data_IF_992354642498
#
_entry.id   IF_992354642498
#
_cell.length_a   1.000
_cell.length_b   1.000
_cell.length_c   1.000
_cell.angle_alpha   90.00
_cell.angle_beta   90.00
_cell.angle_gamma   90.00
#
_symmetry.space_group_name_H-M   'P 1'
#
loop_
_entity.id
_entity.type
_entity.pdbx_description
1 polymer ?
#
# COMPACT_ATOMS: atom_id res chain seq x y z
N UNK A 1 16.69 20.03 -23.85
CA UNK A 1 15.81 19.05 -22.83
C UNK A 1 15.74 19.75 -21.73
N UNK A 2 14.49 19.89 -21.73
CA UNK A 2 14.11 20.70 -20.21
C UNK A 2 14.25 20.13 -19.10
N UNK A 3 14.90 20.50 -17.81
CA UNK A 3 15.37 20.18 -17.01
C UNK A 3 14.44 21.18 -15.52
N UNK A 4 13.50 20.30 -15.94
CA UNK A 4 12.51 21.30 -14.69
C UNK A 4 12.59 20.71 -13.62
N UNK A 5 13.45 21.25 -12.66
CA UNK A 5 13.82 21.12 -11.18
C UNK A 5 12.72 20.61 -10.31
N UNK A 6 12.84 19.46 -9.97
CA UNK A 6 12.00 18.73 -8.85
C UNK A 6 12.16 19.82 -7.82
N UNK A 7 10.53 19.92 -7.73
CA UNK A 7 10.35 20.60 -6.69
C UNK A 7 10.30 19.76 -5.31
N UNK A 8 11.31 20.02 -4.51
CA UNK A 8 11.35 19.24 -2.81
C UNK A 8 11.71 20.54 -1.48
N UNK A 9 11.50 19.98 -0.67
CA UNK A 9 11.85 20.33 0.64
C UNK A 9 12.66 19.93 1.25
N UNK A 10 13.41 20.10 1.72
CA UNK A 10 14.94 19.56 2.30
C UNK A 10 14.43 19.68 4.07
N UNK A 11 14.31 18.53 5.05
CA UNK A 11 14.20 18.68 6.20
C UNK A 11 15.40 18.14 7.06
N UNK A 12 16.21 19.13 7.61
CA UNK A 12 17.41 18.42 8.25
C UNK A 12 16.90 18.03 9.48
N UNK A 13 17.57 16.68 10.04
CA UNK A 13 16.88 15.62 11.03
C UNK A 13 18.35 14.87 12.17
N UNK A 14 18.14 15.16 13.00
CA UNK A 14 19.06 14.30 13.81
C UNK A 14 19.25 12.75 13.66
N UNK A 15 19.51 12.28 11.96
CA UNK A 15 19.38 10.54 11.58
C UNK A 15 21.02 10.65 10.71
N UNK A 16 21.06 9.34 10.63
CA UNK A 16 22.54 9.07 9.58
C UNK A 16 23.07 9.38 8.52
N UNK A 17 21.62 8.77 7.83
CA UNK A 17 21.65 8.61 6.52
C UNK A 17 20.52 9.75 5.53
N UNK A 18 21.03 10.10 4.17
CA UNK A 18 19.88 10.98 3.65
C UNK A 18 18.58 9.69 3.22
N UNK A 19 17.60 10.43 3.64
CA UNK A 19 16.30 9.54 2.61
C UNK A 19 15.39 10.29 1.70
N UNK A 20 14.56 9.99 0.69
CA UNK A 20 14.09 10.58 -0.08
C UNK A 20 12.56 10.17 0.26
N UNK A 21 11.72 10.57 0.37
CA UNK A 21 10.32 10.72 1.05
C UNK A 21 9.42 11.47 -0.11
N UNK A 22 8.22 10.61 -0.69
CA UNK A 22 7.54 11.16 -1.65
C UNK A 22 5.95 11.27 -0.74
N UNK A 23 5.21 12.43 -0.74
CA UNK A 23 4.37 11.71 0.10
C UNK A 23 3.14 12.96 -0.79
N UNK A 24 2.17 12.52 -0.99
CA UNK A 24 1.15 13.74 -1.44
C UNK A 24 2.06 14.33 -2.78
N UNK A 25 1.64 13.94 -3.53
CA UNK A 25 2.66 14.58 -4.70
C UNK A 25 3.82 15.35 -4.43
N UNK A 26 4.50 15.29 -3.22
CA UNK A 26 5.50 16.15 -3.06
C UNK A 26 6.81 15.69 -2.44
N UNK A 27 7.97 16.31 -2.90
CA UNK A 27 9.42 15.20 -2.73
C UNK A 27 9.74 15.97 -1.33
N UNK A 28 9.98 14.88 0.00
CA UNK A 28 10.35 15.61 1.10
C UNK A 28 12.06 14.43 0.84
N UNK A 29 12.70 15.27 1.52
CA UNK A 29 14.71 15.35 1.73
C UNK A 29 14.57 15.37 3.26
N UNK A 30 14.95 13.96 3.80
CA UNK A 30 15.33 14.07 4.95
C UNK A 30 16.81 13.76 5.05
N UNK A 31 17.36 15.02 5.80
CA UNK A 31 18.83 14.83 5.75
C UNK A 31 19.70 15.31 6.83
N UNK A 32 20.56 14.03 7.42
CA UNK A 32 21.80 15.05 8.37
C UNK A 32 22.02 16.49 8.40
N UNK A 33 22.41 17.32 9.56
CA UNK A 33 22.97 18.47 9.54
C UNK A 33 24.03 18.55 9.01
N UNK A 34 24.96 17.41 9.01
CA UNK A 34 25.95 17.87 8.37
C UNK A 34 26.54 17.76 7.04
N UNK A 35 25.15 17.10 5.88
CA UNK A 35 25.28 16.75 4.86
C UNK A 35 24.55 18.70 4.03
N UNK A 36 25.69 19.07 3.16
CA UNK A 36 25.30 19.81 2.35
C UNK A 36 24.47 20.12 1.11
N UNK A 37 23.62 21.20 1.35
CA UNK A 37 22.42 21.44 0.19
C UNK A 37 22.95 20.87 -1.30
N UNK A 38 24.13 20.93 -1.48
CA UNK A 38 24.77 21.01 -2.65
C UNK A 38 25.14 19.32 -2.79
N UNK A 39 25.53 18.51 -1.90
CA UNK A 39 25.63 17.00 -1.80
C UNK A 39 23.91 16.38 -1.86
N UNK A 40 23.01 17.30 -1.31
CA UNK A 40 21.38 16.43 -1.78
C UNK A 40 21.22 16.92 -2.91
N UNK A 41 21.29 17.94 -3.48
CA UNK A 41 21.01 17.86 -5.39
C UNK A 41 21.63 17.01 -5.89
N UNK A 42 23.28 16.66 -5.64
CA UNK A 42 23.54 15.45 -6.28
C UNK A 42 22.73 14.06 -6.03
N UNK A 43 22.52 13.91 -5.01
CA UNK A 43 22.03 12.69 -4.54
C UNK A 43 20.46 12.52 -5.31
N UNK A 44 19.42 13.10 -5.40
CA UNK A 44 18.40 13.92 -5.99
C UNK A 44 18.44 13.90 -7.74
N UNK A 45 19.53 14.12 -8.16
CA UNK A 45 19.76 14.09 -9.47
C UNK A 45 20.65 12.81 -9.95
N UNK A 46 20.59 11.57 -9.31
CA UNK A 46 20.97 10.02 -9.34
C UNK A 46 20.13 10.02 -9.28
N UNK A 47 18.83 10.35 -8.09
CA UNK A 47 17.49 9.47 -8.18
C UNK A 47 16.29 9.88 -8.97
N UNK A 48 16.85 11.09 -9.81
CA UNK A 48 15.79 12.02 -10.52
C UNK A 48 14.60 10.90 -11.59
N UNK A 49 15.21 9.70 -11.81
CA UNK A 49 14.20 9.16 -12.83
C UNK A 49 13.63 7.93 -12.22
N UNK A 50 13.62 7.44 -10.45
CA UNK A 50 12.87 6.78 -9.95
C UNK A 50 11.67 7.93 -8.91
N UNK A 51 13.08 9.28 -8.52
CA UNK A 51 11.81 10.18 -7.72
C UNK A 51 10.41 10.56 -9.29
N UNK A 52 10.93 11.02 -10.37
CA UNK A 52 9.71 11.14 -11.27
C UNK A 52 8.64 10.09 -11.76
N UNK A 53 9.31 8.72 -11.77
CA UNK A 53 8.69 7.64 -11.60
C UNK A 53 7.56 7.06 -10.69
N UNK A 54 7.85 7.47 -9.74
CA UNK A 54 7.38 7.80 -8.16
C UNK A 54 6.27 8.77 -7.78
N UNK A 55 6.81 9.92 -8.17
CA UNK A 55 5.63 10.68 -8.28
C UNK A 55 4.42 10.64 -9.44
N UNK A 56 4.71 10.22 -10.62
CA UNK A 56 3.62 9.48 -11.82
C UNK A 56 2.45 8.88 -11.00
N UNK A 57 3.47 8.05 -10.27
CA UNK A 57 2.76 6.71 -9.55
C UNK A 57 1.61 7.29 -8.43
N UNK A 58 2.02 8.30 -7.42
CA UNK A 58 1.14 8.86 -7.04
C UNK A 58 0.38 9.78 -7.18
N UNK A 59 0.58 9.94 -8.20
CA UNK A 59 -0.44 11.41 -8.97
C UNK A 59 -1.71 10.36 -9.23
N UNK A 60 -1.51 9.15 -10.46
CA UNK A 60 -2.40 8.76 -10.96
C UNK A 60 -3.14 7.69 -9.56
N UNK A 61 -2.44 7.28 -9.02
CA UNK A 61 -3.30 6.90 -7.65
C UNK A 61 -4.17 8.08 -7.03
N UNK A 62 -3.94 9.17 -6.49
CA UNK A 62 -4.58 10.15 -6.58
C UNK A 62 -5.47 10.70 -7.43
N UNK A 63 -5.34 10.44 -9.07
CA UNK A 63 -6.50 10.24 -9.60
C UNK A 63 -7.40 9.30 -9.36
N UNK A 64 -7.08 8.02 -9.46
CA UNK A 64 -8.17 7.13 -8.92
C UNK A 64 -9.50 7.20 -8.39
N UNK A 65 -10.95 7.61 -9.26
CA UNK A 65 -11.79 8.25 -8.56
C UNK A 65 -12.45 6.64 -7.81
N UNK A 66 -13.17 7.15 -6.69
CA UNK A 66 -13.93 5.88 -6.43
C UNK A 66 -14.91 4.85 -7.36
N UNK A 67 -14.75 3.65 -7.39
CA UNK A 67 -15.72 3.11 -8.02
C UNK A 67 -16.69 2.72 -7.48
N UNK A 68 -17.26 2.54 -6.07
CA UNK A 68 -17.82 2.18 -5.18
C UNK A 68 -18.67 3.63 -4.21
N UNK A 69 -20.10 3.74 -4.05
CA UNK A 69 -20.32 4.55 -2.65
C UNK A 69 -19.91 4.26 -1.67
N UNK A 70 -19.66 4.50 -0.32
CA UNK A 70 -19.10 3.94 0.91
C UNK A 70 -19.98 2.98 1.75
N UNK A 71 -21.10 3.38 1.37
CA UNK A 71 -22.64 2.50 1.31
C UNK A 71 -21.75 1.15 0.62
N UNK A 72 -21.97 0.90 -0.38
CA UNK A 72 -21.66 0.10 -1.81
C UNK A 72 -20.05 -1.07 -1.17
N UNK A 73 -19.24 0.08 -0.85
CA UNK A 73 -17.94 -0.80 -0.49
C UNK A 73 -17.96 -1.29 0.76
N UNK A 74 -18.60 -1.17 1.89
CA UNK A 74 -19.17 -1.59 3.55
C UNK A 74 -19.20 -3.15 2.36
N UNK A 75 -20.69 -3.03 2.26
CA UNK A 75 -21.16 -4.45 1.78
C UNK A 75 -20.70 -5.45 0.63
N UNK A 76 -19.42 -5.20 -0.12
CA UNK A 76 -18.79 -5.60 -0.47
C UNK A 76 -17.70 -6.41 0.34
N UNK A 77 -17.25 -5.41 0.99
CA UNK A 77 -16.22 -5.99 2.32
C UNK A 77 -16.79 -7.03 3.03
N UNK A 78 -18.21 -6.93 3.39
CA UNK A 78 -18.91 -7.80 4.20
C UNK A 78 -19.49 -9.21 4.07
N UNK A 79 -20.01 -8.87 2.51
CA UNK A 79 -20.58 -10.34 2.02
C UNK A 79 -19.03 -10.85 1.42
N UNK A 80 -17.93 -10.18 0.37
CA UNK A 80 -16.32 -11.17 0.60
C UNK A 80 -15.69 -11.65 1.95
N UNK A 81 -16.16 -10.89 2.92
CA UNK A 81 -15.37 -11.42 3.98
C UNK A 81 -16.34 -12.53 4.84
N UNK A 82 -17.44 -12.50 4.62
CA UNK A 82 -18.51 -13.58 5.00
C UNK A 82 -18.00 -15.31 4.62
N UNK A 83 -18.24 -15.05 3.25
CA UNK A 83 -17.67 -15.96 1.80
C UNK A 83 -16.09 -16.35 2.22
N UNK A 84 -15.18 -15.62 2.41
CA UNK A 84 -14.28 -16.01 2.62
C UNK A 84 -13.91 -16.70 3.98
N UNK A 85 -14.75 -16.31 4.84
CA UNK A 85 -14.40 -16.87 6.07
C UNK A 85 -15.17 -18.58 6.17
N UNK A 86 -16.44 -18.39 5.62
CA UNK A 86 -16.67 -19.67 5.56
C UNK A 86 -16.19 -21.01 4.50
N UNK A 87 -15.66 -20.14 3.81
CA UNK A 87 -14.60 -21.14 2.70
C UNK A 87 -13.20 -21.69 3.51
N UNK A 88 -12.56 -20.71 4.33
CA UNK A 88 -11.33 -20.94 4.87
C UNK A 88 -11.28 -21.30 6.75
N UNK A 89 -12.44 -20.68 7.03
CA UNK A 89 -12.28 -21.38 8.38
C UNK A 89 -11.46 -20.28 8.89
N UNK A 90 -11.45 -20.04 8.43
CA UNK A 90 -10.53 -18.33 9.38
C UNK A 90 -11.39 -17.27 9.86
N UNK A 91 -11.20 -17.21 10.79
CA UNK A 91 -12.31 -15.96 11.74
C UNK A 91 -11.63 -15.11 12.23
N UNK A 92 -11.88 -14.22 12.11
CA UNK A 92 -11.38 -12.34 12.57
C UNK A 92 -11.92 -12.10 13.84
N UNK A 93 -11.50 -11.27 14.87
CA UNK A 93 -11.92 -10.85 15.70
C UNK A 93 -12.62 -9.85 15.38
N UNK A 94 -12.36 -8.89 14.70
CA UNK A 94 -13.01 -7.80 13.95
C UNK A 94 -12.46 -7.29 12.90
N UNK A 95 -13.11 -6.47 11.84
CA UNK A 95 -12.72 -6.31 10.35
C UNK A 95 -13.14 -4.89 10.45
N UNK A 96 -12.29 -3.83 10.30
CA UNK A 96 -12.26 -2.20 10.33
C UNK A 96 -11.58 -1.79 8.93
N UNK A 97 -12.69 -0.80 8.85
CA UNK A 97 -11.78 0.12 7.70
C UNK A 97 -11.39 1.62 8.07
N UNK A 98 -9.72 1.82 7.79
CA UNK A 98 -9.10 3.20 7.99
C UNK A 98 -8.61 3.75 7.33
N UNK A 99 -8.14 4.96 6.83
CA UNK A 99 -7.08 5.11 6.10
C UNK A 99 -5.72 4.88 6.41
N UNK A 100 -4.57 3.73 5.83
CA UNK A 100 -3.66 3.45 5.56
C UNK A 100 -2.83 3.68 4.70
N UNK A 101 -1.54 4.27 5.46
CA UNK A 101 -0.55 5.30 4.32
C UNK A 101 0.31 4.22 3.37
N UNK A 102 0.62 3.19 4.13
CA UNK A 102 1.76 2.19 3.08
C UNK A 102 1.44 0.53 3.40
N UNK A 103 0.34 -0.08 3.23
CA UNK A 103 -0.52 -0.89 3.28
C UNK A 103 -2.10 -0.92 2.69
N UNK A 104 -2.44 -1.93 1.78
CA UNK A 104 -3.89 -2.19 1.56
C UNK A 104 -4.77 -3.00 2.63
N UNK A 105 -4.02 -3.38 3.50
CA UNK A 105 -4.60 -4.26 4.82
C UNK A 105 -3.86 -4.56 5.90
N UNK A 106 -3.62 -4.73 7.16
CA UNK A 106 -2.97 -5.69 8.02
C UNK A 106 -3.75 -6.67 8.43
N UNK A 107 -3.51 -7.81 9.64
CA UNK A 107 -3.96 -8.28 10.65
C UNK A 107 -2.79 -8.55 11.40
N UNK A 108 -3.63 -7.97 12.59
CA UNK A 108 -2.88 -7.98 14.17
C UNK A 108 -2.46 -9.40 14.67
N UNK A 109 -1.38 -9.27 15.70
CA UNK A 109 -1.70 -10.93 16.19
C UNK A 109 -2.90 -11.44 16.77
N UNK A 110 -3.59 -10.09 18.02
CA UNK A 110 -5.40 -10.39 18.01
C UNK A 110 -6.16 -10.39 17.05
N UNK A 111 -5.71 -11.05 15.81
CA UNK A 111 -6.91 -11.95 14.58
C UNK A 111 -7.90 -10.37 14.37
N UNK A 112 -7.44 -8.73 14.53
CA UNK A 112 -7.93 -7.66 13.59
C UNK A 112 -7.37 -7.21 12.64
N UNK A 113 -8.47 -6.99 11.43
CA UNK A 113 -8.56 -7.02 10.63
C UNK A 113 -8.38 -5.51 10.12
N UNK A 114 -7.74 -4.61 9.83
CA UNK A 114 -7.44 -3.63 9.12
C UNK A 114 -7.86 -3.55 7.73
N UNK A 115 -8.71 -3.05 7.21
CA UNK A 115 -8.09 -2.34 5.38
C UNK A 115 -8.33 -1.11 4.82
N UNK A 116 -7.73 -0.44 3.98
CA UNK A 116 -7.18 0.34 3.56
C UNK A 116 -8.98 1.35 3.00
N UNK A 117 -9.20 2.46 3.04
CA UNK A 117 -10.02 3.09 2.64
C UNK A 117 -9.77 3.36 0.97
N UNK A 118 -8.62 3.13 0.51
CA UNK A 118 -7.97 3.59 -0.76
C UNK A 118 -8.98 2.53 -1.55
N UNK A 119 -9.20 0.81 -1.08
CA UNK A 119 -9.79 -0.33 -1.66
C UNK A 119 -10.95 0.06 -2.69
N UNK A 120 -11.80 1.20 -1.98
CA UNK A 120 -12.90 1.57 -3.04
C UNK A 120 -12.72 2.07 -3.99
N UNK A 121 -11.19 2.48 -4.80
CA UNK A 121 -10.85 2.44 -6.34
C UNK A 121 -10.44 1.23 -6.62
N UNK A 122 -10.81 0.33 -6.08
CA UNK A 122 -10.46 -1.08 -7.03
C UNK A 122 -11.53 -1.54 -7.32
N UNK A 123 -11.57 -3.15 -7.76
CA UNK A 123 -12.01 -4.29 -8.56
C UNK A 123 -12.56 -5.11 -7.49
N UNK A 124 -13.84 -5.58 -7.20
CA UNK A 124 -13.98 -5.97 -6.42
C UNK A 124 -13.04 -7.92 -6.18
N UNK A 125 -12.39 -8.39 -6.81
CA UNK A 125 -11.46 -8.98 -7.51
C UNK A 125 -10.74 -8.49 -6.13
N UNK A 126 -10.09 -7.56 -6.30
CA UNK A 126 -8.75 -6.79 -5.75
C UNK A 126 -9.03 -6.65 -4.39
N UNK A 127 -10.60 -6.30 -4.24
CA UNK A 127 -10.85 -6.10 -2.48
C UNK A 127 -10.94 -7.57 -1.97
N UNK A 128 -11.60 -8.44 -2.76
CA UNK A 128 -11.70 -10.03 -1.84
C UNK A 128 -10.02 -10.82 -1.62
N UNK A 129 -9.24 -10.22 -2.68
CA UNK A 129 -7.55 -10.47 -2.34
C UNK A 129 -7.15 -10.14 -1.26
N UNK A 130 -7.20 -8.48 -0.91
CA UNK A 130 -6.42 -7.88 0.21
C UNK A 130 -7.39 -8.94 1.29
N UNK A 131 -8.89 -9.44 1.56
CA UNK A 131 -9.48 -9.99 2.43
C UNK A 131 -8.86 -10.92 2.84
N UNK A 132 -8.76 -11.80 1.97
CA UNK A 132 -8.22 -13.01 1.65
C UNK A 132 -6.69 -13.36 2.32
N UNK A 133 -5.87 -12.02 1.94
CA UNK A 133 -4.39 -12.09 1.85
C UNK A 133 -4.62 -11.91 4.06
N UNK A 134 -4.95 -10.79 4.32
CA UNK A 134 -5.32 -10.49 5.48
C UNK A 134 -6.05 -11.78 6.99
N UNK A 135 -6.85 -12.30 6.05
CA UNK A 135 -7.70 -13.57 6.80
C UNK A 135 -5.82 -14.49 6.71
N UNK A 136 -4.70 -15.03 5.53
CA UNK A 136 -4.20 -15.77 5.91
C UNK A 136 -3.07 -15.81 6.78
N UNK A 137 -3.14 -14.76 7.22
CA UNK A 137 -2.14 -14.35 8.24
C UNK A 137 -2.63 -14.04 9.70
N UNK A 138 -4.02 -15.12 10.22
CA UNK A 138 -4.38 -15.32 10.82
C UNK A 138 -3.86 -17.00 11.06
N UNK A 139 -3.22 -16.99 10.29
CA UNK A 139 -2.70 -18.80 10.35
C UNK A 139 -1.11 -18.65 10.32
N UNK A 140 -0.54 -17.73 9.47
CA UNK A 140 0.49 -17.36 9.20
C UNK A 140 1.13 -16.01 9.19
N UNK A 141 1.73 -15.49 10.00
CA UNK A 141 2.37 -14.02 9.94
C UNK A 141 2.68 -13.72 9.28
N UNK A 142 3.55 -14.34 9.23
CA UNK A 142 4.73 -13.92 7.73
C UNK A 142 4.47 -14.37 6.35
N UNK A 143 5.21 -13.91 5.30
CA UNK A 143 5.09 -13.84 3.85
C UNK A 143 5.41 -15.99 3.31
N UNK A 144 5.37 -16.81 4.40
CA UNK A 144 6.18 -18.12 4.52
C UNK A 144 5.95 -18.65 2.86
N UNK A 145 6.43 -19.78 2.47
CA UNK A 145 5.81 -20.77 1.27
C UNK A 145 4.51 -20.87 1.77
N UNK A 146 4.03 -21.69 2.69
CA UNK A 146 2.67 -22.21 3.15
C UNK A 146 1.79 -20.71 3.19
N UNK A 147 2.13 -19.77 3.65
CA UNK A 147 1.17 -18.68 3.53
C UNK A 147 0.83 -18.21 1.98
N UNK A 148 1.46 -18.36 0.91
CA UNK A 148 1.37 -18.42 -0.59
C UNK A 148 0.53 -19.21 -1.16
N UNK A 149 0.70 -21.01 -0.38
CA UNK A 149 0.25 -22.03 -0.94
C UNK A 149 -1.35 -21.89 -0.07
N UNK A 150 -1.19 -21.25 0.66
CA UNK A 150 -3.10 -20.74 1.69
C UNK A 150 -3.77 -20.01 0.67
N UNK A 151 -3.01 -18.93 0.07
CA UNK A 151 -3.84 -17.44 -1.00
C UNK A 151 -3.88 -18.56 -2.12
N UNK A 152 -3.19 -19.37 -2.76
CA UNK A 152 -3.29 -19.99 -4.04
C UNK A 152 -4.13 -21.05 -3.92
N UNK A 153 -4.51 -21.74 -2.57
CA UNK A 153 -5.59 -22.53 -2.70
C UNK A 153 -7.05 -21.75 -3.10
N UNK A 154 -7.50 -21.03 -2.42
CA UNK A 154 -8.76 -19.82 -2.28
C UNK A 154 -8.92 -19.16 -3.66
N UNK A 155 -7.52 -18.33 -4.08
CA UNK A 155 -7.99 -17.76 -5.48
C UNK A 155 -6.50 -17.70 -5.99
N UNK A 156 -6.51 -19.01 -7.00
CA UNK A 156 -5.10 -19.17 -7.49
C UNK A 156 -4.87 -18.51 -8.82
N UNK A 157 -5.49 -17.53 -9.02
CA UNK A 157 -5.43 -16.34 -9.83
C UNK A 157 -4.85 -15.22 -9.55
N UNK A 158 -4.23 -15.05 -8.29
CA UNK A 158 -4.05 -13.75 -7.22
C UNK A 158 -2.77 -13.11 -7.75
N UNK A 159 -1.83 -13.88 -8.29
CA UNK A 159 -0.95 -13.20 -8.71
C UNK A 159 -1.22 -12.15 -9.78
N UNK A 160 -2.19 -12.31 -10.63
CA UNK A 160 -3.29 -11.47 -11.70
C UNK A 160 -3.85 -10.16 -11.13
N UNK A 161 -4.37 -10.75 -10.08
CA UNK A 161 -5.28 -9.86 -9.16
C UNK A 161 -4.20 -8.75 -8.93
N UNK A 162 -3.23 -9.62 -8.07
CA UNK A 162 -2.34 -8.41 -7.46
C UNK A 162 -1.50 -7.62 -8.50
N UNK A 163 -1.34 -7.25 -9.93
CA UNK A 163 -1.27 -6.53 -10.76
C UNK A 163 -1.69 -5.43 -10.66
N UNK A 164 -2.94 -5.05 -10.23
CA UNK A 164 -3.98 -4.22 -10.09
C UNK A 164 -3.23 -2.89 -9.06
N UNK A 165 -2.64 -3.26 -8.10
CA UNK A 165 -1.96 -2.64 -6.86
C UNK A 165 -0.28 -1.82 -7.25
N UNK A 166 0.28 -2.32 -8.64
CA UNK A 166 1.26 -1.53 -8.90
C UNK A 166 1.37 -0.50 -9.96
#
# INVERSE_FOLDING_TARGET
MNNSMLNYEIKYLKIKNVYIQIKEGRVIVKAPRKVSKKEIEKIIEQKSDWIRKTLEKEIKKQEKEPLYTKEKFKEIIENNANELIQETGLRPNKITIKQIKYAWGSCSSKKNITLNLELIKYSQEAIRYVILHELCHIKYMNHSKDFWNLVEKYMPDYKQIKKEFK
#
